data_IF_514873735787
#
_entry.id   IF_514873735787
#
_cell.length_a   1.000
_cell.length_b   1.000
_cell.length_c   1.000
_cell.angle_alpha   90.00
_cell.angle_beta   90.00
_cell.angle_gamma   90.00
#
_symmetry.space_group_name_H-M   'P 1'
#
loop_
_entity.id
_entity.type
_entity.pdbx_description
1 polymer ?
#
# COMPACT_ATOMS: atom_id res chain seq x y z
N UNK A 1 -29.37 -34.17 -32.91
CA UNK A 1 -28.29 -33.18 -32.76
C UNK A 1 -28.46 -32.35 -31.75
N UNK A 2 -28.30 -32.58 -30.68
CA UNK A 2 -28.17 -30.82 -29.80
C UNK A 2 -27.00 -30.65 -29.62
N UNK A 3 -26.30 -29.60 -30.23
CA UNK A 3 -25.45 -28.95 -30.26
C UNK A 3 -25.08 -28.77 -28.25
N UNK A 4 -24.24 -29.04 -27.50
CA UNK A 4 -24.23 -28.49 -26.47
C UNK A 4 -23.55 -27.18 -26.51
N UNK A 5 -24.61 -25.87 -26.75
CA UNK A 5 -24.34 -24.60 -26.26
C UNK A 5 -23.13 -24.17 -25.24
N UNK A 6 -21.84 -23.62 -25.95
CA UNK A 6 -20.91 -23.59 -25.16
C UNK A 6 -21.12 -22.21 -24.59
N UNK A 7 -21.56 -22.41 -23.29
CA UNK A 7 -21.43 -21.50 -22.11
C UNK A 7 -20.02 -21.11 -22.09
N UNK A 8 -19.92 -19.99 -23.09
CA UNK A 8 -19.18 -19.27 -22.58
C UNK A 8 -18.98 -18.82 -21.20
N UNK A 9 -18.12 -19.61 -20.46
CA UNK A 9 -18.18 -19.23 -18.98
C UNK A 9 -17.95 -17.75 -18.84
N UNK A 10 -18.06 -16.54 -18.91
CA UNK A 10 -17.50 -15.38 -19.45
C UNK A 10 -16.61 -15.31 -18.64
N UNK A 11 -15.16 -14.98 -18.56
CA UNK A 11 -14.10 -14.71 -18.08
C UNK A 11 -14.47 -13.38 -17.07
N UNK A 12 -14.99 -14.14 -15.89
CA UNK A 12 -15.32 -13.09 -14.76
C UNK A 12 -14.33 -13.02 -14.35
N UNK A 13 -12.60 -13.08 -14.26
CA UNK A 13 -12.11 -12.22 -13.66
C UNK A 13 -11.68 -11.03 -14.36
N UNK A 14 -12.92 -10.58 -13.65
CA UNK A 14 -12.36 -9.00 -13.83
C UNK A 14 -11.23 -8.80 -12.91
N UNK A 15 -10.45 -8.65 -13.57
CA UNK A 15 -9.17 -8.08 -13.78
C UNK A 15 -8.34 -7.13 -12.68
N UNK A 16 -8.36 -7.80 -11.33
CA UNK A 16 -8.32 -7.21 -10.17
C UNK A 16 -6.80 -5.71 -10.72
N UNK A 17 -7.29 -4.83 -10.51
CA UNK A 17 -6.17 -3.80 -10.94
C UNK A 17 -5.65 -3.59 -9.96
N UNK A 18 -4.83 -5.12 -9.42
CA UNK A 18 -4.29 -4.68 -7.92
C UNK A 18 -3.02 -3.66 -8.22
N UNK A 19 -3.28 -2.16 -7.35
CA UNK A 19 -2.45 -1.00 -7.65
C UNK A 19 -0.89 -1.91 -7.27
N UNK A 20 0.29 -1.33 -8.02
CA UNK A 20 1.88 -1.50 -8.01
C UNK A 20 1.79 -1.53 -6.63
N UNK A 21 2.84 -2.81 -6.06
CA UNK A 21 3.34 -2.91 -5.00
C UNK A 21 3.82 -1.79 -4.21
N UNK A 22 3.11 -1.35 -3.69
CA UNK A 22 3.68 -0.24 -2.59
C UNK A 22 4.32 -0.58 -1.77
N UNK A 23 5.62 -0.20 -1.31
CA UNK A 23 6.77 -0.04 -0.53
C UNK A 23 6.57 0.56 0.65
N UNK A 24 6.07 1.27 0.86
CA UNK A 24 5.47 2.21 1.78
C UNK A 24 4.44 2.41 3.07
N UNK A 25 4.04 1.19 2.83
CA UNK A 25 3.29 0.69 4.31
C UNK A 25 4.13 -0.55 5.13
N UNK A 26 4.74 -1.47 4.75
CA UNK A 26 5.60 -1.67 5.53
C UNK A 26 6.78 -0.65 6.31
N UNK A 27 7.27 0.36 5.74
CA UNK A 27 8.03 0.98 5.93
C UNK A 27 7.20 1.94 7.30
N UNK A 28 6.04 2.58 6.87
CA UNK A 28 5.25 2.99 7.78
C UNK A 28 5.10 2.09 9.54
N UNK A 29 4.83 0.69 8.76
CA UNK A 29 4.92 -0.39 10.34
C UNK A 29 6.01 -0.60 10.89
N UNK A 30 7.19 -0.08 10.19
CA UNK A 30 8.46 -0.61 10.88
C UNK A 30 8.56 0.62 12.04
N UNK A 31 8.02 2.28 11.35
CA UNK A 31 8.45 3.20 12.04
C UNK A 31 7.07 3.60 13.05
N UNK A 32 6.05 3.26 13.08
CA UNK A 32 5.23 2.59 14.09
C UNK A 32 5.92 2.02 14.80
N UNK A 33 6.38 0.78 15.02
CA UNK A 33 7.06 -0.53 15.63
C UNK A 33 7.91 0.26 16.67
N UNK A 34 8.81 1.44 15.88
CA UNK A 34 9.96 1.64 16.47
C UNK A 34 9.54 2.72 17.81
N UNK A 35 8.14 3.47 17.16
CA UNK A 35 7.90 4.63 18.19
C UNK A 35 6.88 4.07 19.40
N UNK A 36 6.54 2.95 19.45
CA UNK A 36 5.90 1.99 20.59
C UNK A 36 6.93 1.14 20.88
N UNK A 37 8.22 1.04 20.75
CA UNK A 37 9.40 0.48 21.22
C UNK A 37 10.26 1.63 22.10
N UNK A 38 10.13 2.76 21.35
CA UNK A 38 10.84 4.51 21.28
C UNK A 38 10.56 4.62 23.37
N UNK A 39 8.69 4.56 23.27
CA UNK A 39 8.36 4.71 23.93
C UNK A 39 8.19 4.50 25.44
N UNK A 40 8.76 3.02 25.22
CA UNK A 40 9.01 2.15 26.70
C UNK A 40 10.58 2.34 26.67
N UNK A 41 11.79 2.48 25.31
CA UNK A 41 13.00 2.57 25.84
C UNK A 41 13.66 3.69 25.68
N UNK A 42 13.55 5.09 25.46
CA UNK A 42 14.36 5.96 25.06
C UNK A 42 13.55 6.77 24.32
N UNK A 43 13.93 8.16 24.59
CA UNK A 43 12.83 9.30 24.19
C UNK A 43 13.79 9.74 22.90
N UNK A 44 15.22 9.25 22.96
CA UNK A 44 15.75 9.15 21.14
C UNK A 44 15.37 8.16 20.24
N UNK A 45 15.11 6.98 20.95
CA UNK A 45 14.26 6.30 19.94
C UNK A 45 12.37 6.55 19.49
N UNK A 46 12.39 6.88 20.33
CA UNK A 46 10.62 7.28 19.67
C UNK A 46 10.64 8.80 19.06
N UNK A 47 12.14 9.64 19.17
CA UNK A 47 12.19 10.45 18.01
C UNK A 47 12.27 9.62 16.53
N UNK A 48 13.18 9.22 16.33
CA UNK A 48 13.51 8.49 15.17
C UNK A 48 12.56 7.84 15.05
N UNK A 49 12.00 6.94 15.55
CA UNK A 49 10.78 6.02 15.03
C UNK A 49 9.75 7.18 14.62
N UNK A 50 9.29 8.15 15.12
CA UNK A 50 8.72 9.67 14.91
C UNK A 50 9.13 9.75 13.49
N UNK A 51 10.13 9.94 13.27
CA UNK A 51 11.13 10.87 11.70
C UNK A 51 10.68 10.02 10.89
N UNK A 52 11.01 8.82 10.79
CA UNK A 52 10.90 7.39 10.04
C UNK A 52 9.10 7.62 9.57
N UNK A 53 8.30 7.41 10.44
CA UNK A 53 6.96 7.27 10.55
C UNK A 53 6.22 8.50 9.04
N UNK A 54 6.92 9.70 9.71
CA UNK A 54 6.58 10.85 9.63
C UNK A 54 6.80 10.85 7.84
N UNK A 55 8.09 10.78 7.62
CA UNK A 55 8.59 10.27 6.18
C UNK A 55 7.99 9.68 5.50
N UNK A 56 8.05 8.51 5.74
CA UNK A 56 6.80 7.22 5.51
C UNK A 56 5.89 7.73 5.02
N UNK A 57 5.01 8.55 5.72
CA UNK A 57 3.70 8.85 5.38
C UNK A 57 3.86 10.21 4.20
N UNK A 58 4.27 10.72 4.45
CA UNK A 58 4.85 12.16 3.17
C UNK A 58 5.13 11.72 2.09
N UNK A 59 6.01 10.52 1.56
CA UNK A 59 6.40 10.03 0.61
C UNK A 59 5.30 8.73 0.29
N UNK A 60 4.86 8.13 0.97
CA UNK A 60 3.59 7.53 0.33
C UNK A 60 2.40 8.19 -0.05
N UNK A 61 2.36 9.32 0.84
CA UNK A 61 1.19 10.19 0.22
C UNK A 61 1.14 10.54 -1.02
N UNK A 62 2.75 10.86 -1.50
CA UNK A 62 3.32 11.75 -2.44
C UNK A 62 3.41 10.76 -3.91
N UNK A 63 3.67 9.22 -3.62
CA UNK A 63 3.42 8.26 -4.89
C UNK A 63 2.41 8.12 -4.88
N UNK A 64 1.18 7.73 -3.89
CA UNK A 64 0.01 7.52 -4.23
C UNK A 64 -0.85 8.50 -5.16
N UNK A 65 -0.56 9.88 -4.97
CA UNK A 65 -0.87 10.96 -5.83
C UNK A 65 0.04 11.06 -7.15
N UNK A 66 1.14 10.61 -7.44
CA UNK A 66 1.68 10.44 -8.31
C UNK A 66 0.67 9.37 -9.18
N UNK A 67 0.62 8.56 -9.15
CA UNK A 67 -0.38 6.99 -9.30
C UNK A 67 -1.79 7.55 -9.91
N UNK A 68 -2.32 8.20 -8.78
CA UNK A 68 -3.74 8.48 -9.49
C UNK A 68 -4.07 9.71 -10.41
N UNK A 69 -2.57 10.44 -10.48
CA UNK A 69 -2.82 11.75 -11.66
C UNK A 69 -2.59 11.12 -12.84
N UNK A 70 -1.71 9.82 -13.22
CA UNK A 70 -1.57 9.06 -14.60
C UNK A 70 -2.59 8.47 -14.75
N UNK A 71 -3.97 8.30 -14.33
CA UNK A 71 -5.46 8.13 -14.66
C UNK A 71 -5.69 9.33 -15.51
N UNK A 72 -6.07 8.96 -17.29
CA UNK A 72 -6.77 9.90 -18.34
C UNK A 72 -8.31 9.74 -17.40
N UNK A 73 -8.96 10.91 -17.55
CA UNK A 73 -10.14 11.56 -17.09
C UNK A 73 -11.03 10.62 -18.08
#
# INVERSE_FOLDING_TARGET
>A
MAEPEQETHGEGHEAIHLPPPSIWPPVLALGIALILLGLILNRVMLIAGLVIAVSATALWVRDARREFGELPE
#
